data_IF_887193534932
#
_entry.id   IF_887193534932
#
_cell.length_a   1.000
_cell.length_b   1.000
_cell.length_c   1.000
_cell.angle_alpha   90.00
_cell.angle_beta   90.00
_cell.angle_gamma   90.00
#
_symmetry.space_group_name_H-M   'P 1'
#
loop_
_entity.id
_entity.type
_entity.pdbx_description
1 polymer ?
#
# COMPACT_ATOMS: atom_id res chain seq x y z
N UNK A 1 -12.20 -35.64 19.98
CA UNK A 1 -13.04 -35.57 20.30
C UNK A 1 -12.84 -34.15 20.78
N UNK A 2 -12.94 -33.02 20.93
CA UNK A 2 -13.07 -32.11 19.29
C UNK A 2 -12.72 -30.33 19.64
N UNK A 3 -11.75 -29.87 18.87
CA UNK A 3 -11.29 -28.88 19.01
C UNK A 3 -12.46 -27.60 19.66
N UNK A 4 -11.37 -27.21 20.21
CA UNK A 4 -12.47 -25.86 20.46
C UNK A 4 -11.84 -24.26 20.22
N UNK A 5 -10.80 -24.35 19.53
CA UNK A 5 -9.98 -23.60 18.81
C UNK A 5 -10.19 -22.46 18.03
N UNK A 6 -11.34 -22.92 17.11
CA UNK A 6 -12.16 -22.29 15.98
C UNK A 6 -13.28 -21.49 16.60
N UNK A 7 -13.34 -21.22 17.08
CA UNK A 7 -14.57 -20.21 17.46
C UNK A 7 -14.49 -18.18 17.93
N UNK A 8 -12.81 -18.52 17.22
CA UNK A 8 -12.65 -16.92 17.42
C UNK A 8 -12.04 -16.10 16.01
N UNK A 9 -12.92 -16.23 14.80
CA UNK A 9 -12.49 -15.90 13.70
C UNK A 9 -13.79 -15.35 13.02
N UNK A 10 -14.12 -14.38 13.89
CA UNK A 10 -15.12 -13.20 12.91
C UNK A 10 -16.31 -12.51 14.02
N UNK A 11 -15.94 -11.09 14.25
CA UNK A 11 -16.61 -10.34 14.73
C UNK A 11 -16.08 -9.17 14.76
N UNK A 12 -16.40 -8.37 13.46
CA UNK A 12 -15.92 -7.09 13.18
C UNK A 12 -16.22 -5.79 13.91
N UNK A 13 -15.25 -4.51 13.79
CA UNK A 13 -15.58 -3.08 13.86
C UNK A 13 -16.89 -2.91 14.99
N UNK A 14 -15.94 -2.24 16.03
CA UNK A 14 -15.95 -0.66 15.92
C UNK A 14 -15.43 0.04 16.78
N UNK A 15 -13.97 0.89 16.64
CA UNK A 15 -13.84 2.09 17.08
C UNK A 15 -13.84 3.06 16.18
N UNK A 16 -14.39 3.83 15.93
CA UNK A 16 -14.56 5.16 15.53
C UNK A 16 -13.12 6.02 16.14
N UNK A 17 -12.31 6.53 15.31
CA UNK A 17 -11.80 7.71 15.64
C UNK A 17 -11.45 8.61 13.54
N UNK A 18 -12.40 9.66 13.67
CA UNK A 18 -12.15 10.43 12.91
C UNK A 18 -10.91 11.41 13.25
N UNK A 19 -9.99 10.39 12.13
CA UNK A 19 -8.79 10.77 12.18
C UNK A 19 -8.64 11.74 10.17
N UNK A 20 -9.24 13.26 10.52
CA UNK A 20 -8.69 13.83 9.49
C UNK A 20 -6.85 13.97 9.56
N UNK A 21 -6.32 13.19 9.11
CA UNK A 21 -4.74 13.01 8.57
C UNK A 21 -4.82 14.11 7.26
N UNK A 22 -4.86 15.09 7.76
CA UNK A 22 -4.56 16.15 7.20
C UNK A 22 -3.00 16.54 6.29
N UNK A 23 -2.98 16.94 5.00
CA UNK A 23 -2.05 17.10 4.18
C UNK A 23 -0.35 17.18 5.15
N UNK A 24 0.73 16.56 4.51
CA UNK A 24 2.04 17.47 4.25
C UNK A 24 2.50 17.89 5.28
N UNK A 25 2.93 16.48 6.03
CA UNK A 25 4.37 16.66 7.36
C UNK A 25 4.48 15.29 7.62
N UNK A 26 5.89 14.72 7.68
CA UNK A 26 6.40 14.04 7.73
C UNK A 26 6.07 13.33 9.82
N UNK A 27 4.55 12.79 10.20
CA UNK A 27 4.35 12.01 11.23
C UNK A 27 5.23 10.81 10.79
N UNK A 28 6.06 10.33 11.12
CA UNK A 28 6.67 8.54 11.23
C UNK A 28 5.74 7.99 11.04
N UNK A 29 4.65 6.95 10.59
CA UNK A 29 4.45 5.94 11.15
C UNK A 29 4.67 5.25 11.38
N UNK A 30 4.31 5.05 13.08
CA UNK A 30 5.10 3.69 13.36
C UNK A 30 4.87 2.61 12.89
N UNK A 31 5.98 1.56 13.17
CA UNK A 31 5.88 0.39 12.44
C UNK A 31 6.24 -0.48 13.86
N UNK A 32 4.87 -0.93 14.38
CA UNK A 32 5.14 -2.37 15.14
C UNK A 32 5.86 -3.30 14.52
N UNK A 33 7.11 -3.30 15.66
CA UNK A 33 8.39 -3.79 15.38
C UNK A 33 9.27 -3.53 13.65
N UNK A 34 9.19 -2.51 13.44
CA UNK A 34 9.70 -2.45 12.35
C UNK A 34 10.00 -2.67 11.09
N UNK A 35 8.36 -3.14 10.61
CA UNK A 35 8.16 -3.86 9.96
C UNK A 35 7.34 -2.94 9.10
N UNK A 36 7.31 -2.92 7.45
CA UNK A 36 6.09 -2.15 6.65
C UNK A 36 5.05 -3.37 6.36
N UNK A 37 3.89 -3.47 6.81
CA UNK A 37 2.89 -4.05 7.15
C UNK A 37 2.02 -3.52 5.70
N UNK A 38 0.86 -4.16 4.74
CA UNK A 38 -0.17 -4.00 3.93
C UNK A 38 -0.69 -3.19 4.14
N UNK A 39 -1.38 -2.53 5.63
CA UNK A 39 -2.10 -2.04 5.91
C UNK A 39 -1.57 -0.86 6.04
N UNK A 40 -0.10 -0.27 6.70
CA UNK A 40 0.43 0.38 6.02
C UNK A 40 0.52 1.48 4.90
N UNK A 41 0.46 2.66 5.14
CA UNK A 41 0.07 3.47 4.06
C UNK A 41 1.67 3.41 3.37
N UNK A 42 0.85 4.16 1.72
CA UNK A 42 2.28 3.84 0.64
C UNK A 42 3.43 4.84 1.39
N UNK A 43 3.34 5.67 1.92
CA UNK A 43 4.32 6.52 2.30
C UNK A 43 5.58 5.86 3.08
N UNK A 44 5.31 4.88 3.68
CA UNK A 44 6.14 3.64 4.06
C UNK A 44 7.50 3.33 3.44
N UNK A 45 6.76 3.63 1.89
CA UNK A 45 8.16 1.99 1.27
C UNK A 45 9.13 3.34 0.85
N UNK A 46 9.09 4.80 1.15
CA UNK A 46 10.34 5.51 0.88
C UNK A 46 10.34 5.99 -0.50
N UNK A 47 9.01 5.62 -1.15
CA UNK A 47 9.23 6.02 -2.87
C UNK A 47 9.15 7.73 -3.18
N UNK A 48 9.69 7.90 -4.20
CA UNK A 48 10.06 9.01 -5.02
C UNK A 48 8.87 10.22 -4.84
N UNK A 49 9.28 11.45 -4.64
CA UNK A 49 8.30 12.65 -4.99
C UNK A 49 7.26 12.33 -5.93
N UNK A 50 8.02 12.01 -7.49
CA UNK A 50 7.46 11.84 -8.79
C UNK A 50 6.30 10.77 -8.17
N UNK A 51 6.70 9.61 -7.85
CA UNK A 51 5.90 8.42 -7.75
C UNK A 51 4.76 8.61 -6.77
N UNK A 52 4.91 8.94 -5.95
CA UNK A 52 4.09 9.75 -4.84
C UNK A 52 2.55 10.54 -5.78
N UNK A 53 3.26 11.66 -6.31
CA UNK A 53 2.71 12.63 -7.11
C UNK A 53 1.75 11.73 -8.39
N UNK A 54 2.02 10.85 -9.17
CA UNK A 54 1.62 10.02 -9.84
C UNK A 54 0.60 9.37 -9.65
N UNK A 55 0.82 8.77 -8.47
CA UNK A 55 -0.54 8.31 -7.28
C UNK A 55 -1.29 8.57 -7.04
N UNK A 56 -1.42 9.99 -6.61
CA UNK A 56 -2.03 11.01 -6.02
C UNK A 56 -3.25 11.81 -7.11
N UNK A 57 -2.61 11.61 -8.38
CA UNK A 57 -2.64 12.91 -9.43
C UNK A 57 -3.70 11.68 -10.45
N UNK A 58 -3.57 10.41 -10.38
CA UNK A 58 -3.86 9.78 -11.40
C UNK A 58 -5.03 9.17 -11.13
N UNK A 59 -6.56 9.81 -11.59
CA UNK A 59 -7.65 10.15 -11.42
C UNK A 59 -8.50 8.57 -11.76
N UNK A 60 -8.05 7.78 -12.69
CA UNK A 60 -8.18 6.29 -12.84
C UNK A 60 -7.67 5.44 -11.23
N UNK A 61 -6.32 5.07 -11.16
CA UNK A 61 -6.20 5.25 -9.83
C UNK A 61 -7.09 5.34 -8.88
N UNK A 62 -7.05 6.46 -8.43
CA UNK A 62 -8.39 7.18 -7.26
C UNK A 62 -9.59 6.85 -7.95
N UNK A 63 -10.11 6.71 -8.75
CA UNK A 63 -11.71 6.04 -8.87
C UNK A 63 -11.76 4.67 -8.55
N UNK A 64 -10.82 4.11 -9.58
CA UNK A 64 -11.03 2.24 -9.31
C UNK A 64 -10.25 1.71 -8.40
N UNK A 65 -9.75 2.36 -7.43
CA UNK A 65 -8.76 1.33 -6.56
C UNK A 65 -7.67 2.29 -5.25
N UNK A 66 -7.78 3.57 -5.26
CA UNK A 66 -7.44 4.58 -4.47
C UNK A 66 -6.49 4.01 -3.62
N UNK A 67 -5.17 3.88 -4.26
CA UNK A 67 -4.22 3.56 -3.33
C UNK A 67 -3.32 4.41 -2.36
N UNK A 68 -3.96 3.78 -1.50
CA UNK A 68 -3.44 3.98 0.45
C UNK A 68 -2.45 3.80 0.84
N UNK A 69 -2.73 2.47 0.63
CA UNK A 69 -1.65 0.96 1.62
C UNK A 69 -0.95 0.89 0.94
N UNK A 70 -0.17 -0.26 1.09
CA UNK A 70 1.27 -1.13 0.82
C UNK A 70 0.46 -1.72 -0.02
N UNK A 71 -0.69 -2.87 0.54
CA UNK A 71 -1.31 -4.01 0.18
C UNK A 71 -2.01 -3.70 -1.06
N UNK A 72 -2.48 -2.02 -1.52
CA UNK A 72 -3.01 -2.06 -2.61
C UNK A 72 -2.16 -1.43 -4.23
N UNK A 73 -0.91 -1.19 -3.20
CA UNK A 73 -0.16 -0.96 -4.09
C UNK A 73 0.55 -2.38 -4.98
N UNK A 74 0.72 -3.19 -3.56
CA UNK A 74 0.97 -5.12 -4.33
C UNK A 74 0.01 -4.93 -5.24
N UNK A 75 -1.02 -5.50 -5.56
CA UNK A 75 -2.27 -5.78 -5.83
C UNK A 75 -1.97 -4.96 -7.49
N UNK A 76 -1.87 -3.59 -7.42
CA UNK A 76 -2.02 -2.88 -8.75
C UNK A 76 -0.50 -3.41 -9.58
N UNK A 77 0.68 -4.12 -8.95
CA UNK A 77 2.25 -4.41 -9.29
C UNK A 77 1.74 -5.80 -10.14
N UNK A 78 0.97 -6.77 -9.17
CA UNK A 78 0.74 -7.60 -9.41
C UNK A 78 -0.29 -7.97 -10.54
N UNK A 79 -1.29 -6.91 -10.82
CA UNK A 79 -2.29 -7.41 -12.04
C UNK A 79 -1.19 -6.87 -13.24
N UNK A 80 -0.55 -5.88 -12.86
CA UNK A 80 0.19 -5.29 -14.18
C UNK A 80 -0.27 -4.26 -14.26
N UNK A 81 -1.55 -3.20 -13.67
CA UNK A 81 -1.95 -2.34 -14.06
C UNK A 81 -1.34 -1.25 -13.55
N UNK A 82 0.07 -1.15 -12.82
CA UNK A 82 0.35 0.09 -12.63
C UNK A 82 1.42 0.45 -14.15
N UNK A 83 1.50 -0.39 -15.28
CA UNK A 83 1.97 -0.16 -16.76
C UNK A 83 0.97 0.59 -17.28
N UNK A 84 -0.28 0.70 -17.03
CA UNK A 84 -1.33 1.39 -17.61
C UNK A 84 -1.59 2.98 -16.84
N UNK A 85 -1.16 3.13 -15.96
CA UNK A 85 -0.94 4.38 -15.38
C UNK A 85 -0.37 5.19 -15.76
N UNK A 86 -1.21 6.54 -16.33
CA UNK A 86 -0.44 7.51 -17.08
C UNK A 86 0.73 8.32 -16.28
N UNK A 87 1.96 8.05 -17.02
CA UNK A 87 3.18 8.15 -16.50
C UNK A 87 3.67 7.50 -15.20
N UNK A 88 3.78 6.43 -15.62
CA UNK A 88 3.86 5.73 -14.60
C UNK A 88 4.56 4.01 -15.47
N UNK A 89 5.93 4.95 -16.16
CA UNK A 89 7.00 4.64 -17.15
C UNK A 89 7.45 3.22 -16.62
N UNK A 90 8.64 2.34 -17.14
CA UNK A 90 8.69 1.33 -16.51
C UNK A 90 9.64 1.27 -15.45
N UNK A 91 10.66 2.85 -15.77
CA UNK A 91 11.27 3.45 -14.54
C UNK A 91 11.00 3.46 -13.19
N UNK A 92 9.49 4.00 -13.27
CA UNK A 92 8.92 4.29 -12.37
C UNK A 92 7.81 2.63 -11.64
N UNK A 93 8.15 2.07 -12.41
CA UNK A 93 7.24 0.72 -11.78
C UNK A 93 8.51 0.12 -11.19
N UNK A 94 9.81 0.02 -11.75
CA UNK A 94 11.02 -0.50 -11.17
C UNK A 94 11.71 0.07 -9.90
N UNK A 95 11.11 1.31 -9.59
CA UNK A 95 11.47 2.33 -8.31
C UNK A 95 10.40 1.50 -7.29
N UNK A 96 9.21 1.22 -7.70
CA UNK A 96 7.67 0.88 -6.46
C UNK A 96 7.96 -0.60 -6.27
N UNK A 97 8.68 -1.65 -7.18
CA UNK A 97 9.13 -3.04 -7.48
C UNK A 97 10.42 -3.26 -6.10
N UNK A 98 10.83 -2.52 -6.43
CA UNK A 98 12.44 -2.22 -5.37
C UNK A 98 12.18 -1.77 -4.12
N UNK A 99 11.43 -1.17 -3.64
CA UNK A 99 11.02 -0.56 -2.39
C UNK A 99 10.33 -1.62 -1.50
N UNK A 100 9.09 -2.28 -2.70
CA UNK A 100 8.60 -3.18 -2.40
C UNK A 100 9.15 -4.56 -1.49
N UNK A 101 10.08 -4.46 -2.61
CA UNK A 101 11.48 -5.51 -1.95
C UNK A 101 12.45 -5.45 -0.94
N UNK A 102 12.74 -4.38 -0.64
CA UNK A 102 13.50 -3.72 0.62
C UNK A 102 12.74 -3.55 1.79
N UNK A 103 10.78 -3.54 1.38
CA UNK A 103 10.87 -3.36 2.54
C UNK A 103 9.89 -4.75 3.00
N UNK A 104 10.47 -5.96 2.10
CA UNK A 104 10.29 -7.20 2.41
C UNK A 104 8.80 -8.37 2.04
N UNK A 105 8.20 -7.55 1.45
CA UNK A 105 7.25 -8.11 -0.21
C UNK A 105 8.15 -9.15 -1.09
N UNK A 106 7.04 -10.11 -1.08
CA UNK A 106 7.70 -11.20 -2.58
C UNK A 106 7.26 -10.42 -3.55
N UNK A 107 7.73 -10.10 -4.65
CA UNK A 107 6.84 -9.36 -5.65
C UNK A 107 7.11 -10.39 -7.05
N UNK A 108 6.06 -11.12 -7.72
CA UNK A 108 6.41 -12.13 -9.01
C UNK A 108 7.17 -11.01 -9.84
N UNK A 109 8.04 -11.66 -10.67
CA UNK A 109 8.65 -10.85 -11.61
C UNK A 109 7.61 -11.74 -13.05
N UNK A 110 7.30 -10.24 -13.71
CA UNK A 110 6.52 -9.91 -15.30
C UNK A 110 7.08 -11.66 -15.87
#
# INVERSE_FOLDING_TARGET
MGDLVRVLRDAGRVSGQDAVADAAGGRAHEHEHGRVMVTCPVGCLGLSVHVREVLRRDRMVVRTVGVRTVGELLALLESDALGAVRGMGPRRVGEVRTALIAAGFVVKRP
#
